data_IF_659308603041
#
_entry.id   IF_659308603041
#
_cell.length_a   1.000
_cell.length_b   1.000
_cell.length_c   1.000
_cell.angle_alpha   90.00
_cell.angle_beta   90.00
_cell.angle_gamma   90.00
#
_symmetry.space_group_name_H-M   'P 1'
#
loop_
_entity.id
_entity.type
_entity.pdbx_description
1 polymer ?
#
# COMPACT_ATOMS: atom_id res chain seq x y z
N UNK A 1 -22.80 11.68 -13.02
CA UNK A 1 -22.52 10.15 -13.09
C UNK A 1 -20.49 10.62 -12.56
N UNK A 2 -20.91 10.15 -11.30
CA UNK A 2 -18.85 10.74 -10.21
C UNK A 2 -18.22 9.61 -11.37
N UNK A 3 -16.96 9.82 -11.28
CA UNK A 3 -15.66 9.05 -12.19
C UNK A 3 -15.55 8.03 -11.32
N UNK A 4 -15.47 7.24 -11.71
CA UNK A 4 -14.30 5.67 -10.92
C UNK A 4 -13.49 6.29 -10.22
N UNK A 5 -13.42 6.77 -9.09
CA UNK A 5 -12.09 6.44 -8.19
C UNK A 5 -11.38 5.34 -8.21
N UNK A 6 -10.37 5.33 -8.88
CA UNK A 6 -9.64 4.09 -8.98
C UNK A 6 -9.00 3.53 -7.12
N UNK A 7 -8.94 2.28 -6.98
CA UNK A 7 -8.84 1.50 -5.87
C UNK A 7 -7.44 1.74 -5.81
N UNK A 8 -6.73 1.97 -6.63
CA UNK A 8 -5.26 1.64 -6.36
C UNK A 8 -4.30 2.88 -6.49
N UNK A 9 -3.49 2.98 -6.55
CA UNK A 9 -2.25 4.13 -7.24
C UNK A 9 -2.03 3.41 -8.54
N UNK A 10 -2.30 4.61 -9.88
CA UNK A 10 -1.67 4.51 -10.94
C UNK A 10 -0.13 4.26 -10.92
N UNK A 11 0.38 4.05 -12.02
CA UNK A 11 1.79 3.56 -12.26
C UNK A 11 2.65 4.92 -12.43
N UNK A 12 1.83 6.26 -12.56
CA UNK A 12 2.66 7.84 -12.41
C UNK A 12 2.83 8.06 -10.65
N UNK A 13 1.48 7.75 -10.36
CA UNK A 13 2.06 7.79 -9.09
C UNK A 13 2.66 6.73 -8.37
N UNK A 14 3.17 5.61 -9.17
CA UNK A 14 3.70 4.67 -7.91
C UNK A 14 5.13 5.20 -8.57
N UNK A 15 5.45 5.39 -9.41
CA UNK A 15 6.83 6.09 -10.53
C UNK A 15 6.88 7.71 -9.37
N UNK A 16 6.25 8.72 -8.81
CA UNK A 16 6.45 9.34 -8.01
C UNK A 16 6.87 9.13 -6.69
N UNK A 17 6.14 7.88 -6.15
CA UNK A 17 6.22 7.74 -5.08
C UNK A 17 7.92 6.94 -4.96
N UNK A 18 8.26 6.36 -5.67
CA UNK A 18 9.58 5.67 -6.12
C UNK A 18 10.76 6.52 -6.10
N UNK A 19 10.66 7.64 -6.74
CA UNK A 19 11.17 8.47 -6.74
C UNK A 19 11.43 9.27 -5.42
N UNK A 20 10.42 8.91 -4.56
CA UNK A 20 10.77 9.76 -3.18
C UNK A 20 11.94 8.83 -2.68
N UNK A 21 12.96 9.36 -2.89
CA UNK A 21 13.63 8.08 -2.02
C UNK A 21 13.78 9.01 -0.77
N UNK A 22 13.40 8.68 0.92
CA UNK A 22 13.50 9.11 1.65
C UNK A 22 14.81 8.97 3.02
N UNK A 23 15.68 7.93 2.18
CA UNK A 23 16.75 7.15 2.93
C UNK A 23 17.66 8.07 2.38
N UNK A 24 17.68 8.79 1.01
CA UNK A 24 19.06 9.55 0.24
C UNK A 24 19.03 10.96 0.73
N UNK A 25 18.29 11.92 1.91
CA UNK A 25 18.50 12.83 1.86
C UNK A 25 19.53 14.05 2.01
N UNK A 26 20.50 13.80 1.33
CA UNK A 26 20.94 14.72 1.54
C UNK A 26 21.07 16.11 1.32
N UNK A 27 20.06 16.89 2.21
CA UNK A 27 19.83 18.71 2.02
C UNK A 27 18.29 18.32 1.97
N UNK A 28 18.06 18.79 3.26
CA UNK A 28 16.67 18.91 3.98
C UNK A 28 15.39 19.70 2.54
N UNK A 29 14.77 18.56 1.96
CA UNK A 29 13.82 18.93 1.41
C UNK A 29 12.71 17.58 1.98
N UNK A 30 11.92 17.99 3.05
CA UNK A 30 11.16 16.76 3.26
C UNK A 30 10.01 16.32 2.47
N UNK A 31 9.62 14.89 3.10
CA UNK A 31 8.90 14.21 2.07
C UNK A 31 7.77 14.95 1.63
N UNK A 32 7.41 15.67 2.92
CA UNK A 32 5.79 16.29 3.11
C UNK A 32 5.88 17.29 1.75
N UNK A 33 6.92 18.43 2.07
CA UNK A 33 7.17 19.32 1.30
C UNK A 33 7.19 19.07 -0.44
N UNK A 34 7.97 17.87 -0.88
CA UNK A 34 7.67 17.48 -2.32
C UNK A 34 6.31 17.03 -2.60
N UNK A 35 5.70 16.46 -1.49
CA UNK A 35 3.88 15.45 -1.58
C UNK A 35 3.18 16.67 -1.57
N UNK A 36 3.59 17.80 -1.04
CA UNK A 36 2.99 18.97 -0.99
C UNK A 36 2.74 19.45 -2.34
N UNK A 37 3.85 19.71 -2.90
CA UNK A 37 4.22 20.24 -4.43
C UNK A 37 3.70 19.28 -5.66
N UNK A 38 3.53 17.88 -5.22
CA UNK A 38 3.57 16.95 -6.78
C UNK A 38 1.76 16.99 -6.20
N UNK A 39 1.48 16.55 -5.44
CA UNK A 39 -0.15 16.11 -4.98
C UNK A 39 -0.83 16.93 -4.49
N UNK A 40 -0.60 17.44 -3.69
CA UNK A 40 -1.68 18.58 -2.93
C UNK A 40 -1.09 18.69 -1.60
N UNK A 41 -1.29 19.91 -0.49
CA UNK A 41 -1.38 19.72 1.05
C UNK A 41 -2.07 19.23 1.66
N UNK A 42 -1.25 18.56 2.51
CA UNK A 42 -1.50 17.74 4.14
C UNK A 42 -3.12 18.14 4.28
N UNK A 43 -4.30 18.04 4.05
CA UNK A 43 -5.75 17.62 4.87
C UNK A 43 -6.24 18.35 3.47
N UNK A 44 -5.74 18.53 2.83
CA UNK A 44 -6.77 18.30 1.45
C UNK A 44 -6.99 17.04 0.21
N UNK A 45 -7.91 17.24 -0.29
CA UNK A 45 -8.93 15.94 -0.69
C UNK A 45 -7.95 14.90 -1.42
N UNK A 46 -7.17 15.53 -2.05
CA UNK A 46 -6.20 15.14 -3.29
C UNK A 46 -5.49 14.37 -2.55
N UNK A 47 -4.74 15.31 -1.24
CA UNK A 47 -3.88 15.12 -0.27
C UNK A 47 -4.11 13.25 0.35
N UNK A 48 -5.16 13.87 0.72
CA UNK A 48 -5.88 12.39 1.62
C UNK A 48 -5.98 11.08 0.88
N UNK A 49 -6.35 10.83 -0.58
CA UNK A 49 -6.71 10.38 -1.20
C UNK A 49 -5.56 9.15 -1.53
N UNK A 50 -4.74 10.57 -2.44
CA UNK A 50 -3.08 9.91 -2.61
C UNK A 50 -2.77 9.04 -0.77
N UNK A 51 -2.50 9.63 0.20
CA UNK A 51 -1.98 9.30 1.44
C UNK A 51 -2.91 7.50 1.64
N UNK A 52 -3.71 7.56 1.34
CA UNK A 52 -4.61 6.32 1.71
C UNK A 52 -4.56 5.24 0.66
N UNK A 53 -4.23 5.50 -0.56
CA UNK A 53 -3.44 4.73 -2.12
C UNK A 53 -2.09 5.03 -1.77
N UNK A 54 -1.06 5.24 -1.08
CA UNK A 54 -0.03 5.20 -0.66
C UNK A 54 0.31 3.96 0.09
N UNK A 55 -0.62 4.00 1.35
CA UNK A 55 -0.32 3.36 2.31
C UNK A 55 -0.77 1.64 2.25
N UNK A 56 -1.73 1.66 1.21
CA UNK A 56 -1.97 0.23 0.86
C UNK A 56 -1.06 -0.45 -0.37
N UNK A 57 -0.66 0.44 -1.59
CA UNK A 57 0.24 0.94 -1.94
C UNK A 57 1.52 -0.09 -0.80
N UNK A 58 2.16 0.65 -0.38
CA UNK A 58 3.32 0.22 0.61
C UNK A 58 3.19 -1.35 1.50
N UNK A 59 1.73 -1.42 1.70
CA UNK A 59 1.37 -2.68 2.84
C UNK A 59 1.11 -3.40 1.92
N UNK A 60 0.82 -3.34 0.47
CA UNK A 60 0.55 -4.29 -0.34
C UNK A 60 2.19 -5.13 -0.44
N UNK A 61 2.75 -3.84 -1.03
CA UNK A 61 4.64 -4.23 -1.70
C UNK A 61 5.42 -5.23 -0.57
N UNK A 62 4.91 -4.82 1.00
CA UNK A 62 5.62 -5.29 1.98
C UNK A 62 5.03 -7.00 2.40
N UNK A 63 4.07 -7.39 2.13
CA UNK A 63 3.26 -8.57 2.01
C UNK A 63 3.77 -9.46 0.71
N UNK A 64 3.90 -8.41 -0.24
CA UNK A 64 4.12 -9.52 -1.77
C UNK A 64 5.84 -9.98 -1.40
N UNK A 65 6.36 -9.00 -0.12
CA UNK A 65 8.09 -9.34 -0.54
C UNK A 65 8.19 -10.19 0.68
N UNK A 66 6.88 -10.39 1.70
CA UNK A 66 7.54 -11.42 2.42
C UNK A 66 6.71 -12.63 1.81
N UNK A 67 5.85 -12.81 1.23
CA UNK A 67 5.26 -14.23 0.29
C UNK A 67 6.25 -14.61 -0.34
N UNK A 68 7.29 -13.57 -0.87
CA UNK A 68 8.17 -14.10 -1.70
C UNK A 68 9.69 -14.49 -0.82
N UNK A 69 9.97 -13.84 0.16
CA UNK A 69 10.73 -14.73 1.37
C UNK A 69 10.55 -15.82 1.83
N UNK A 70 9.37 -16.76 2.14
CA UNK A 70 8.80 -17.39 2.07
C UNK A 70 8.50 -18.06 1.24
N UNK A 71 8.51 -18.01 -0.28
CA UNK A 71 8.62 -18.97 -0.99
C UNK A 71 7.63 -19.56 -1.58
N UNK A 72 6.24 -18.64 -1.36
CA UNK A 72 5.03 -19.00 -1.90
C UNK A 72 4.39 -18.14 -3.19
N UNK A 73 3.76 -19.25 -3.98
CA UNK A 73 3.02 -18.43 -4.97
C UNK A 73 1.73 -17.38 -4.26
N UNK A 74 1.32 -16.54 -5.51
CA UNK A 74 0.00 -16.02 -5.22
C UNK A 74 -1.29 -17.22 -4.82
N UNK A 75 -0.92 -18.02 -5.47
CA UNK A 75 -1.86 -18.83 -5.30
C UNK A 75 -1.93 -19.86 -4.78
N UNK A 76 -0.61 -20.37 -3.51
CA UNK A 76 -0.52 -21.03 -2.66
C UNK A 76 -0.76 -19.99 -1.05
N UNK A 77 -0.83 -18.64 -1.51
CA UNK A 77 -0.97 -17.91 -0.37
C UNK A 77 -2.97 -17.29 -0.39
N UNK A 78 -3.16 -17.69 -1.58
CA UNK A 78 -4.74 -17.78 -1.64
C UNK A 78 -5.44 -18.99 -1.32
N UNK A 79 -4.54 -20.10 -1.36
CA UNK A 79 -5.32 -21.38 -0.79
C UNK A 79 -5.04 -21.38 1.00
N UNK A 80 -4.03 -20.73 1.63
CA UNK A 80 -3.65 -20.76 3.06
C UNK A 80 -5.05 -19.96 3.86
N UNK A 81 -5.63 -18.64 2.70
CA UNK A 81 -6.10 -17.68 3.08
C UNK A 81 -7.95 -18.12 3.30
N UNK A 82 -7.92 -19.16 2.72
CA UNK A 82 -8.92 -19.48 1.49
C UNK A 82 -10.09 -18.29 0.80
N UNK A 83 -9.00 -18.07 -0.41
CA UNK A 83 -9.16 -16.84 -1.49
C UNK A 83 -8.95 -17.31 -2.56
N UNK A 84 -9.00 -16.75 -4.02
CA UNK A 84 -8.68 -16.81 -5.16
C UNK A 84 -7.48 -16.15 -5.33
N UNK A 85 -6.15 -16.47 -6.15
CA UNK A 85 -5.42 -15.58 -6.29
C UNK A 85 -5.53 -14.29 -6.93
N UNK A 86 -6.60 -14.12 -7.72
CA UNK A 86 -7.06 -13.12 -8.09
C UNK A 86 -7.41 -11.52 -7.00
N UNK A 87 -7.44 -12.10 -5.38
CA UNK A 87 -7.74 -11.75 -4.38
C UNK A 87 -6.50 -10.98 -3.60
N UNK A 88 -5.24 -12.19 -4.20
CA UNK A 88 -4.05 -11.87 -3.17
C UNK A 88 -3.38 -10.82 -4.07
N UNK A 89 -3.28 -10.78 -5.74
CA UNK A 89 -2.85 -10.00 -6.37
C UNK A 89 -3.44 -8.57 -6.48
N UNK A 90 -4.84 -8.43 -6.22
CA UNK A 90 -5.47 -7.26 -5.84
C UNK A 90 -4.39 -6.67 -4.92
N UNK A 91 -4.42 -7.19 -3.36
CA UNK A 91 -3.84 -6.44 -2.32
C UNK A 91 -2.35 -6.31 -2.44
N UNK A 92 -1.75 -7.18 -3.25
CA UNK A 92 -0.57 -6.71 -3.59
C UNK A 92 -0.25 -5.90 -4.43
N UNK A 93 -1.25 -5.00 -5.20
CA UNK A 93 -1.25 -4.24 -6.19
C UNK A 93 -1.48 -2.47 -5.32
N UNK A 94 -2.01 -2.70 -4.33
CA UNK A 94 -2.37 -1.74 -3.28
C UNK A 94 -3.79 -1.47 -3.26
N UNK A 95 -4.58 -2.01 -3.98
CA UNK A 95 -6.06 -1.96 -3.82
C UNK A 95 -6.74 -1.75 -2.64
N UNK A 96 -7.51 -0.31 -2.18
CA UNK A 96 -7.68 -0.21 -1.06
C UNK A 96 -8.76 -0.47 0.03
N UNK A 97 -9.68 -1.53 -1.45
CA UNK A 97 -11.33 -1.50 -0.76
C UNK A 97 -11.04 -2.93 -0.39
N UNK A 98 -10.46 -3.32 0.84
CA UNK A 98 -10.30 -4.44 1.35
C UNK A 98 -10.98 -4.98 2.35
N UNK A 99 -11.78 -6.00 2.92
CA UNK A 99 -11.86 -5.94 4.30
C UNK A 99 -10.86 -6.56 5.30
N UNK A 100 -11.15 -6.07 6.49
CA UNK A 100 -10.10 -6.16 7.41
C UNK A 100 -9.78 -7.32 7.63
N UNK A 101 -11.20 -8.28 8.37
CA UNK A 101 -10.79 -9.76 8.24
C UNK A 101 -9.85 -10.59 7.63
N UNK A 102 -10.10 -10.37 6.10
CA UNK A 102 -8.62 -10.73 5.15
C UNK A 102 -7.86 -10.36 5.48
N UNK A 103 -7.69 -9.45 4.87
CA UNK A 103 -6.08 -8.75 5.11
C UNK A 103 -5.43 -9.27 6.65
N UNK A 104 -6.35 -9.17 7.79
CA UNK A 104 -5.56 -9.84 8.87
C UNK A 104 -5.31 -11.63 8.85
N UNK A 105 -6.08 -12.15 7.97
CA UNK A 105 -6.03 -13.60 7.60
C UNK A 105 -4.84 -13.72 6.69
N UNK A 106 -4.69 -12.78 5.82
CA UNK A 106 -3.22 -12.74 5.29
C UNK A 106 -1.92 -12.25 6.04
N UNK A 107 -2.18 -11.51 6.85
CA UNK A 107 -0.82 -10.95 7.93
C UNK A 107 -0.61 -12.26 8.52
N UNK A 108 -1.31 -12.76 9.06
CA UNK A 108 -1.14 -14.14 9.67
C UNK A 108 -0.69 -15.06 9.18
N UNK A 109 -0.91 -15.61 7.43
CA UNK A 109 -0.57 -16.75 6.87
C UNK A 109 1.14 -16.42 6.61
N UNK A 110 1.47 -15.03 6.38
CA UNK A 110 2.54 -14.96 6.56
C UNK A 110 3.85 -14.11 7.26
N UNK A 111 3.01 -14.85 8.64
CA UNK A 111 3.91 -14.51 9.69
C UNK A 111 4.20 -12.80 10.26
N UNK A 112 2.87 -11.77 9.55
CA UNK A 112 3.69 -10.69 10.10
C UNK A 112 2.39 -10.04 11.15
N UNK A 113 2.91 -9.30 11.93
CA UNK A 113 2.27 -8.49 12.90
C UNK A 113 2.06 -7.36 12.91
N UNK A 114 0.84 -7.17 13.20
CA UNK A 114 0.75 -6.11 12.97
C UNK A 114 0.02 -5.21 14.31
N UNK A 115 1.10 -3.95 14.42
CA UNK A 115 1.07 -3.21 15.74
C UNK A 115 0.50 -1.78 15.41
N UNK A 116 0.14 -1.43 16.62
CA UNK A 116 -1.44 -0.17 16.41
C UNK A 116 -0.51 0.60 17.08
N UNK A 117 -0.20 2.04 17.00
CA UNK A 117 -0.32 2.76 18.17
C UNK A 117 -1.02 4.31 18.30
N UNK A 118 -1.01 4.37 18.83
CA UNK A 118 -2.29 5.71 19.39
C UNK A 118 -1.34 6.35 19.32
N UNK A 119 -1.20 7.58 18.65
CA UNK A 119 -0.69 8.89 18.61
C UNK A 119 -1.10 10.09 19.73
N UNK A 120 -0.39 10.36 20.26
CA UNK A 120 -0.57 11.22 21.62
C UNK A 120 -0.87 12.96 20.75
#
# INVERSE_FOLDING_TARGET
>A
MKPNKKKRLTEDEIIKLRKLDITKQDGFVSAEAVLSQQVGKKGSAERDDFDAKAKAWFYGELLRERRKELGLTQKELAGKVGRERTYINRIEKGETDLQLSSFLRITEALDVKLRLEVSN
#
